data_IF_745099796135
#
_entry.id   IF_745099796135
#
_cell.length_a   1.000
_cell.length_b   1.000
_cell.length_c   1.000
_cell.angle_alpha   90.00
_cell.angle_beta   90.00
_cell.angle_gamma   90.00
#
_symmetry.space_group_name_H-M   'P 1'
#
loop_
_entity.id
_entity.type
_entity.pdbx_description
1 polymer ?
#
# COMPACT_ATOMS: atom_id res chain seq x y z
N UNK A 1 -39.27 -9.63 67.61
CA UNK A 1 -40.91 -8.97 67.98
C UNK A 1 -40.90 -7.78 66.97
N UNK A 2 -41.92 -7.45 66.68
CA UNK A 2 -42.72 -6.41 65.90
C UNK A 2 -41.49 -5.16 65.52
N UNK A 3 -41.85 -4.34 64.61
CA UNK A 3 -43.38 -4.20 63.54
C UNK A 3 -42.98 -3.06 62.54
N UNK A 4 -43.63 -3.63 61.53
CA UNK A 4 -43.38 -2.73 60.00
C UNK A 4 -43.94 -0.87 59.63
N UNK A 5 -43.39 -0.20 58.89
CA UNK A 5 -44.12 0.43 57.96
C UNK A 5 -43.22 0.58 56.84
N UNK A 6 -44.25 0.95 55.70
CA UNK A 6 -43.84 0.79 54.10
C UNK A 6 -44.35 2.23 53.57
N UNK A 7 -43.55 2.34 52.66
CA UNK A 7 -44.20 3.05 51.27
C UNK A 7 -43.88 4.57 50.83
N UNK A 8 -44.09 5.42 49.96
CA UNK A 8 -42.41 5.19 48.79
C UNK A 8 -42.27 6.10 48.42
N UNK A 9 -41.10 6.56 47.38
CA UNK A 9 -41.16 7.73 46.18
C UNK A 9 -40.12 6.68 45.22
N UNK A 10 -40.59 6.43 43.59
CA UNK A 10 -39.95 6.79 42.57
C UNK A 10 -38.49 7.87 42.56
N UNK A 11 -37.32 6.83 42.10
CA UNK A 11 -36.97 7.25 40.95
C UNK A 11 -35.82 6.62 40.46
N UNK A 12 -35.82 5.78 39.42
CA UNK A 12 -35.17 5.68 38.18
C UNK A 12 -33.44 5.86 38.29
N UNK A 13 -32.93 3.97 38.41
CA UNK A 13 -31.64 3.84 38.38
C UNK A 13 -31.08 4.32 36.48
N UNK A 14 -30.21 4.98 36.34
CA UNK A 14 -29.61 5.42 35.10
C UNK A 14 -28.10 4.58 35.09
N UNK A 15 -28.05 3.30 35.29
CA UNK A 15 -26.57 2.95 34.62
C UNK A 15 -25.70 3.77 33.67
N UNK A 16 -24.59 3.91 33.89
CA UNK A 16 -23.47 4.18 32.88
C UNK A 16 -22.71 3.60 32.14
N UNK A 17 -22.46 3.29 30.73
CA UNK A 17 -21.76 2.04 30.63
C UNK A 17 -20.53 3.29 29.86
N UNK A 18 -19.27 2.68 30.38
CA UNK A 18 -17.98 2.57 29.50
C UNK A 18 -17.88 2.99 28.34
N UNK A 19 -17.09 4.44 28.42
CA UNK A 19 -16.70 5.25 27.08
C UNK A 19 -15.60 4.44 25.71
N UNK A 20 -16.27 3.82 25.22
CA UNK A 20 -15.30 3.20 24.15
C UNK A 20 -14.57 4.30 23.34
N UNK A 21 -13.75 4.67 23.27
CA UNK A 21 -13.14 5.08 22.25
C UNK A 21 -13.31 5.08 21.41
N UNK A 22 -14.54 5.38 20.07
CA UNK A 22 -15.01 5.14 18.92
C UNK A 22 -13.80 6.25 18.17
N UNK A 23 -12.93 5.69 18.09
CA UNK A 23 -11.60 6.67 16.89
C UNK A 23 -13.18 6.65 15.34
N UNK A 24 -13.77 8.15 15.19
CA UNK A 24 -14.68 8.23 14.30
C UNK A 24 -13.80 8.71 13.19
N UNK A 25 -13.49 7.47 12.36
CA UNK A 25 -13.06 7.61 10.82
C UNK A 25 -13.81 8.52 10.19
N UNK A 26 -14.31 10.04 10.25
CA UNK A 26 -15.48 10.92 9.76
C UNK A 26 -14.62 9.84 8.39
N UNK A 27 -15.52 10.67 7.27
CA UNK A 27 -15.16 10.44 5.74
C UNK A 27 -14.87 11.21 5.39
N UNK A 28 -13.15 10.95 5.32
CA UNK A 28 -12.12 12.07 5.36
C UNK A 28 -12.87 12.68 3.56
N UNK A 29 -12.87 14.08 3.57
CA UNK A 29 -14.08 14.51 1.99
C UNK A 29 -13.18 14.08 0.53
N UNK A 30 -13.65 14.16 0.04
CA UNK A 30 -13.60 13.69 -1.68
C UNK A 30 -11.97 14.10 -1.88
N UNK A 31 -11.35 12.91 -2.34
CA UNK A 31 -9.73 12.86 -3.05
C UNK A 31 -10.06 13.69 -3.87
N UNK A 32 -9.83 15.38 -3.29
CA UNK A 32 -9.18 16.48 -3.84
C UNK A 32 -8.07 16.39 -5.23
N UNK A 33 -7.25 15.61 -4.75
CA UNK A 33 -5.65 15.45 -5.26
C UNK A 33 -5.24 14.17 -5.45
N UNK A 34 -5.79 13.50 -6.32
CA UNK A 34 -5.22 12.21 -6.84
C UNK A 34 -3.98 11.84 -7.33
N UNK A 35 -3.44 13.03 -6.64
CA UNK A 35 -1.89 12.30 -7.03
C UNK A 35 -0.94 11.63 -5.82
N UNK A 36 -0.15 11.00 -6.28
CA UNK A 36 1.15 10.41 -4.79
C UNK A 36 2.17 11.56 -5.15
N UNK A 37 2.26 11.20 -3.84
CA UNK A 37 3.77 11.96 -2.70
C UNK A 37 4.70 11.38 -3.10
N UNK A 38 4.91 9.94 -3.35
CA UNK A 38 6.08 8.98 -3.41
C UNK A 38 5.83 7.75 -3.62
N UNK A 39 6.55 6.73 -4.09
CA UNK A 39 6.44 5.43 -4.30
C UNK A 39 7.51 4.95 -3.51
N UNK A 40 7.71 3.98 -2.69
CA UNK A 40 8.40 3.66 -1.84
C UNK A 40 8.38 1.91 -2.74
N UNK A 41 9.83 1.78 -2.66
CA UNK A 41 9.81 0.05 -2.65
C UNK A 41 11.34 -0.39 -1.93
N UNK A 42 10.61 -1.37 -1.34
CA UNK A 42 11.58 -2.43 -0.76
C UNK A 42 11.63 -3.91 -1.11
N UNK A 43 13.81 -4.08 -1.64
CA UNK A 43 14.23 -3.39 -1.58
C UNK A 43 14.22 -1.91 -2.08
N UNK A 44 14.81 -0.73 -1.81
CA UNK A 44 15.00 0.92 -2.02
C UNK A 44 15.45 0.86 -4.00
N UNK A 45 14.54 0.97 -4.46
CA UNK A 45 14.75 1.13 -6.28
C UNK A 45 14.76 2.77 -6.93
N UNK A 46 15.76 2.97 -7.39
CA UNK A 46 15.88 4.21 -7.83
C UNK A 46 14.67 4.14 -8.97
N UNK A 47 14.33 5.37 -8.88
CA UNK A 47 12.58 5.26 -10.18
C UNK A 47 13.85 6.45 -11.04
N UNK A 48 13.44 6.14 -12.72
CA UNK A 48 14.48 6.91 -13.60
C UNK A 48 12.33 6.98 -14.50
N UNK A 49 12.06 8.20 -14.71
CA UNK A 49 13.38 9.67 -13.85
C UNK A 49 12.69 9.67 -12.76
N UNK A 50 13.34 10.58 -11.63
CA UNK A 50 13.04 10.67 -10.42
C UNK A 50 11.32 11.16 -10.21
N UNK A 51 10.67 10.30 -8.97
CA UNK A 51 9.98 10.44 -8.83
C UNK A 51 9.20 12.53 -9.19
N UNK A 52 7.95 12.56 -9.68
CA UNK A 52 7.31 13.66 -9.89
C UNK A 52 6.09 13.39 -9.78
N UNK A 53 5.38 14.04 -8.80
CA UNK A 53 3.77 13.89 -9.40
C UNK A 53 2.84 14.00 -10.64
N UNK A 54 3.45 15.06 -11.23
CA UNK A 54 3.20 15.17 -12.77
C UNK A 54 3.39 13.88 -13.70
N UNK A 55 4.49 13.38 -13.63
CA UNK A 55 4.64 11.81 -14.28
C UNK A 55 4.03 10.88 -14.00
N UNK A 56 3.58 10.05 -15.17
CA UNK A 56 2.47 8.86 -14.66
C UNK A 56 3.30 7.71 -15.09
N UNK A 57 4.70 7.44 -15.64
CA UNK A 57 4.92 6.42 -15.98
C UNK A 57 7.11 6.21 -15.43
N UNK A 58 7.25 5.24 -14.57
CA UNK A 58 8.61 5.20 -14.34
C UNK A 58 8.97 3.84 -14.72
N UNK A 59 10.32 4.03 -14.41
CA UNK A 59 11.30 2.62 -14.78
C UNK A 59 12.25 2.39 -13.72
N UNK A 60 12.56 0.88 -13.45
CA UNK A 60 13.19 0.69 -11.74
C UNK A 60 14.03 -0.22 -12.58
N UNK A 61 15.33 -0.47 -12.21
CA UNK A 61 16.15 -1.03 -12.05
C UNK A 61 16.23 -2.08 -11.14
N UNK A 62 16.13 -3.32 -10.94
CA UNK A 62 16.02 -4.67 -10.49
C UNK A 62 16.93 -5.36 -9.98
N UNK A 63 18.11 -5.89 -9.10
CA UNK A 63 19.29 -6.22 -8.87
C UNK A 63 18.75 -7.98 -9.45
N UNK A 64 19.59 -8.70 -9.81
CA UNK A 64 19.65 -10.17 -10.20
C UNK A 64 19.18 -10.90 -9.09
N UNK A 65 19.75 -10.87 -8.53
CA UNK A 65 19.21 -11.32 -6.84
C UNK A 65 18.37 -11.70 -6.59
N UNK A 66 17.38 -10.40 -6.84
CA UNK A 66 16.17 -9.93 -5.54
C UNK A 66 15.24 -11.06 -6.72
N UNK A 67 14.10 -11.51 -6.02
CA UNK A 67 12.90 -12.21 -6.51
C UNK A 67 11.67 -11.44 -6.08
N UNK A 68 11.59 -10.52 -5.23
CA UNK A 68 10.24 -9.86 -5.36
C UNK A 68 10.74 -8.05 -4.70
N UNK A 69 9.83 -7.64 -5.37
CA UNK A 69 9.91 -6.07 -4.30
C UNK A 69 8.26 -5.67 -3.66
N UNK A 70 8.56 -5.02 -2.43
CA UNK A 70 7.95 -4.66 -2.02
C UNK A 70 7.08 -2.94 -2.35
N UNK A 71 6.04 -2.74 -2.85
CA UNK A 71 5.65 -1.88 -3.17
C UNK A 71 4.46 -0.95 -2.69
N UNK A 72 5.25 0.45 -2.24
CA UNK A 72 4.05 1.44 -1.04
C UNK A 72 4.15 2.29 -1.91
N UNK A 73 2.97 2.88 -2.65
CA UNK A 73 2.64 4.34 -3.31
C UNK A 73 1.97 5.30 -1.63
N UNK A 74 2.16 6.07 -2.06
CA UNK A 74 1.66 6.87 -0.82
C UNK A 74 0.99 8.35 -1.47
N UNK A 75 -0.15 8.96 -1.35
CA UNK A 75 -1.13 9.70 -1.85
C UNK A 75 -0.40 10.92 -1.16
N UNK A 76 -0.80 12.31 -1.82
CA UNK A 76 -0.87 13.12 -1.29
C UNK A 76 -1.93 13.20 -0.47
N UNK A 77 -3.39 13.60 -0.84
CA UNK A 77 -4.32 13.12 0.43
C UNK A 77 -4.68 11.85 0.82
N UNK A 78 -4.99 12.04 2.38
CA UNK A 78 -5.12 10.60 3.04
C UNK A 78 -6.61 10.46 2.37
N UNK A 79 -7.46 11.13 2.06
CA UNK A 79 -8.87 10.72 1.55
C UNK A 79 -8.39 9.95 -0.04
N UNK A 80 -7.68 9.96 -0.53
CA UNK A 80 -6.65 9.23 -1.51
C UNK A 80 -6.73 7.45 -1.34
N UNK A 81 -7.57 6.66 -1.66
CA UNK A 81 -7.23 5.64 -1.62
C UNK A 81 -6.12 4.52 -2.68
N UNK A 82 -4.99 3.82 -2.36
CA UNK A 82 -4.61 3.32 -3.05
C UNK A 82 -4.79 1.99 -3.65
N UNK A 83 -4.67 1.73 -5.45
CA UNK A 83 -5.11 -0.43 -5.51
C UNK A 83 -3.98 -0.39 -6.50
N UNK A 84 -3.33 -1.45 -6.30
CA UNK A 84 -2.16 -1.67 -7.16
C UNK A 84 -2.60 -2.78 -7.80
N UNK A 85 -2.33 -2.44 -9.20
CA UNK A 85 -2.98 -3.97 -10.65
C UNK A 85 -5.09 -3.88 -11.04
N UNK A 86 -5.54 -4.28 -9.64
CA UNK A 86 -6.97 -3.95 -10.19
C UNK A 86 -7.36 -2.82 -8.85
N UNK A 87 -8.76 -2.29 -9.35
CA UNK A 87 -9.67 -1.73 -8.78
C UNK A 87 -10.04 -2.09 -7.77
N UNK A 88 -9.67 -3.03 -7.06
CA UNK A 88 -9.52 -3.78 -5.55
C UNK A 88 -8.35 -4.35 -4.89
N UNK A 89 -7.42 -4.50 -5.68
CA UNK A 89 -6.18 -4.54 -5.02
C UNK A 89 -6.00 -4.19 -3.91
N UNK A 90 -4.71 -4.58 -3.41
CA UNK A 90 -4.23 -3.87 -1.91
C UNK A 90 -3.63 -2.55 -2.52
N UNK A 91 -3.85 -1.72 -1.34
CA UNK A 91 -2.35 -0.51 -1.70
C UNK A 91 -1.14 -0.42 -1.01
N UNK A 92 -0.85 -1.74 -0.50
CA UNK A 92 0.95 -2.17 -0.75
C UNK A 92 0.94 -3.79 -0.70
N UNK A 93 1.66 -4.24 -1.47
CA UNK A 93 1.57 -5.36 -1.98
C UNK A 93 3.56 -5.85 -2.52
N UNK A 94 3.67 -7.50 -2.41
CA UNK A 94 5.13 -7.53 -2.84
C UNK A 94 4.83 -7.84 -4.56
N UNK A 95 5.54 -8.09 -5.15
CA UNK A 95 5.91 -8.05 -6.61
C UNK A 95 6.51 -9.22 -6.83
N UNK A 96 6.24 -10.45 -7.71
CA UNK A 96 7.57 -11.18 -8.08
C UNK A 96 8.20 -10.50 -9.08
N UNK A 97 9.64 -10.35 -9.43
CA UNK A 97 10.39 -9.65 -10.38
C UNK A 97 10.50 -11.33 -11.58
N UNK A 98 10.03 -11.08 -12.95
CA UNK A 98 9.91 -12.06 -13.69
C UNK A 98 11.51 -11.80 -14.39
N UNK A 99 10.97 -12.94 -15.33
CA UNK A 99 12.03 -12.73 -16.65
C UNK A 99 11.05 -12.12 -18.05
N UNK A 100 11.27 -10.61 -17.87
CA UNK A 100 10.52 -9.63 -18.41
C UNK A 100 10.44 -8.15 -17.92
N UNK A 101 9.44 -7.62 -18.77
CA UNK A 101 8.98 -6.54 -17.93
C UNK A 101 7.93 -6.59 -17.04
N UNK A 102 8.46 -6.34 -15.88
CA UNK A 102 7.35 -6.42 -14.74
C UNK A 102 6.09 -5.08 -14.16
N UNK A 103 5.38 -5.03 -15.46
CA UNK A 103 4.66 -3.60 -14.66
C UNK A 103 3.75 -3.85 -13.89
N UNK A 104 3.67 -3.06 -12.98
CA UNK A 104 2.59 -2.57 -12.15
C UNK A 104 1.71 -1.23 -12.12
N UNK A 105 0.65 -1.20 -12.26
CA UNK A 105 -0.40 -0.51 -12.14
C UNK A 105 -0.55 0.05 -10.86
N UNK A 106 -0.59 1.28 -10.20
CA UNK A 106 -1.01 2.13 -9.14
C UNK A 106 -2.44 2.99 -9.90
N UNK A 107 -3.63 2.48 -8.73
CA UNK A 107 -4.84 3.15 -9.25
C UNK A 107 -4.79 4.19 -8.10
N UNK A 108 -5.33 5.32 -7.89
CA UNK A 108 -5.96 6.39 -7.32
C UNK A 108 -7.04 6.38 -7.50
N UNK A 109 -7.79 6.17 -6.31
CA UNK A 109 -9.37 6.24 -6.16
C UNK A 109 -9.97 7.22 -5.02
N UNK A 110 -11.29 7.70 -4.90
CA UNK A 110 -11.96 8.26 -3.83
C UNK A 110 -12.07 7.63 -2.92
N UNK A 111 -12.09 7.18 -1.59
CA UNK A 111 -12.76 7.26 -0.60
C UNK A 111 -14.05 6.63 -0.47
N UNK A 112 -14.93 8.28 -0.76
CA UNK A 112 -16.24 8.44 -0.68
C UNK A 112 -17.20 7.95 -1.45
N UNK A 113 -16.53 7.15 -2.67
CA UNK A 113 -17.45 6.60 -3.39
C UNK A 113 -17.45 4.87 -3.44
N UNK A 114 -19.34 4.77 -2.95
CA UNK A 114 -19.17 2.63 -3.05
C UNK A 114 -18.87 1.57 -4.28
N UNK A 115 -18.27 2.87 -5.24
CA UNK A 115 -17.62 2.29 -6.67
C UNK A 115 -16.10 3.20 -6.82
N UNK A 116 -15.31 2.49 -6.70
CA UNK A 116 -13.91 3.50 -7.08
C UNK A 116 -13.89 3.69 -8.11
N UNK A 117 -13.96 5.04 -8.47
CA UNK A 117 -13.73 5.56 -9.88
C UNK A 117 -12.01 5.65 -9.71
N UNK A 118 -11.15 5.38 -10.85
CA UNK A 118 -9.72 5.71 -10.49
C UNK A 118 -9.95 6.84 -11.44
N UNK A 119 -9.16 7.95 -10.56
CA UNK A 119 -9.19 9.25 -11.23
C UNK A 119 -7.59 9.26 -11.13
N UNK A 120 -6.73 8.31 -11.09
CA UNK A 120 -5.14 8.55 -11.70
C UNK A 120 -4.58 7.73 -11.62
N UNK A 121 -4.08 7.28 -12.68
CA UNK A 121 -3.07 5.66 -12.59
C UNK A 121 -1.55 5.99 -12.94
N UNK A 122 -0.75 5.40 -11.94
CA UNK A 122 0.55 5.51 -12.06
C UNK A 122 1.34 3.94 -12.55
N UNK A 123 1.96 3.77 -13.71
CA UNK A 123 2.32 2.87 -13.94
C UNK A 123 4.08 3.14 -13.70
N UNK A 124 4.87 1.79 -13.41
CA UNK A 124 6.05 1.17 -12.76
C UNK A 124 6.71 -0.14 -13.60
N UNK A 125 7.29 0.02 -14.07
CA UNK A 125 8.09 -0.67 -15.21
C UNK A 125 9.53 -1.21 -14.36
N UNK A 126 10.01 -2.52 -13.84
CA UNK A 126 10.33 -2.83 -13.31
C UNK A 126 11.37 -3.88 -14.16
N UNK A 127 12.59 -3.98 -14.20
CA UNK A 127 13.24 -4.44 -14.89
C UNK A 127 14.70 -5.37 -14.44
N UNK A 128 14.41 -6.58 -14.36
CA UNK A 128 15.64 -6.96 -13.82
C UNK A 128 17.12 -7.12 -14.31
N UNK A 129 17.99 -6.63 -14.11
CA UNK A 129 19.29 -6.79 -14.20
C UNK A 129 19.47 -8.32 -15.21
N UNK A 130 20.63 -8.07 -15.99
CA UNK A 130 20.73 -9.39 -16.38
C UNK A 130 21.88 -10.14 -15.45
N UNK A 131 22.02 -11.10 -15.71
CA UNK A 131 23.00 -12.44 -15.10
C UNK A 131 24.19 -11.79 -15.30
N UNK A 132 25.28 -11.47 -14.15
CA UNK A 132 26.04 -11.03 -13.73
C UNK A 132 27.35 -12.35 -14.64
N UNK A 133 28.30 -12.12 -15.50
CA UNK A 133 28.78 -13.14 -16.05
C UNK A 133 29.48 -13.99 -14.93
N UNK A 134 29.86 -15.08 -14.97
CA UNK A 134 30.40 -15.98 -13.96
C UNK A 134 31.93 -15.48 -14.07
N UNK A 135 32.71 -15.61 -12.98
CA UNK A 135 33.53 -14.95 -12.34
C UNK A 135 34.90 -16.21 -13.35
N UNK A 136 35.29 -15.36 -14.23
CA UNK A 136 36.62 -15.89 -15.15
C UNK A 136 37.68 -15.94 -14.46
N UNK A 137 37.79 -17.46 -13.82
CA UNK A 137 39.49 -17.35 -13.10
C UNK A 137 39.95 -18.08 -13.87
N UNK A 138 40.54 -17.41 -14.70
CA UNK A 138 42.02 -17.97 -15.86
C UNK A 138 40.93 -18.40 -16.99
N UNK A 139 41.35 -19.29 -17.88
CA UNK A 139 40.72 -20.16 -19.32
C UNK A 139 39.40 -21.14 -18.89
N UNK A 140 39.33 -21.15 -17.41
CA UNK A 140 37.76 -22.08 -17.07
C UNK A 140 36.88 -21.13 -16.42
N UNK A 141 35.69 -21.67 -17.27
CA UNK A 141 34.52 -21.18 -16.72
C UNK A 141 33.81 -22.30 -15.86
N UNK A 142 33.92 -22.06 -14.30
CA UNK A 142 33.39 -22.83 -13.76
C UNK A 142 31.44 -22.73 -13.18
N UNK A 143 30.63 -23.97 -13.63
CA UNK A 143 29.27 -23.65 -13.13
C UNK A 143 29.33 -24.39 -11.80
N UNK A 144 28.78 -23.12 -10.99
CA UNK A 144 28.77 -23.30 -9.63
C UNK A 144 26.98 -23.62 -9.44
N UNK A 145 27.16 -24.99 -8.54
CA UNK A 145 25.46 -24.69 -8.07
C UNK A 145 25.41 -24.18 -6.32
N UNK A 146 24.58 -23.45 -6.21
CA UNK A 146 24.00 -23.02 -4.61
C UNK A 146 22.87 -23.62 -4.23
N UNK A 147 23.56 -24.26 -3.12
CA UNK A 147 22.49 -25.80 -2.87
C UNK A 147 21.82 -24.97 -1.75
#
# INVERSE_FOLDING_TARGET
MSHMTVLPALHREVNKPTNQQSASLQPEGSCVDPHLRQIYTDPPLILTPPFSPALKEYRAEVPFDTVTVRIRPEPISAACVIHLDNHRGPGIANFPVGLGDSRISILVTDAAEPYPVVMTIYTLHMYRESRPSLPMFGDHVMCSFLQ
#
